data_IF_416604310603
#
_entry.id   IF_416604310603
#
_cell.length_a   1.000
_cell.length_b   1.000
_cell.length_c   1.000
_cell.angle_alpha   90.00
_cell.angle_beta   90.00
_cell.angle_gamma   90.00
#
_symmetry.space_group_name_H-M   'P 1'
#
loop_
_entity.id
_entity.type
_entity.pdbx_description
1 polymer ?
#
# COMPACT_ATOMS: atom_id res chain seq x y z
N UNK A 1 -23.34 5.80 13.97
CA UNK A 1 -22.04 5.68 13.79
C UNK A 1 -21.25 4.67 14.76
N UNK A 2 -21.70 3.64 14.55
CA UNK A 2 -21.59 2.52 15.49
C UNK A 2 -19.89 2.09 16.38
N UNK A 3 -19.38 1.48 17.10
CA UNK A 3 -18.45 2.04 17.92
C UNK A 3 -17.25 0.39 17.26
N UNK A 4 -18.36 -0.08 16.75
CA UNK A 4 -17.57 -1.25 15.32
C UNK A 4 -16.52 -0.76 14.79
N UNK A 5 -16.83 0.38 13.47
CA UNK A 5 -15.95 1.33 12.36
C UNK A 5 -14.50 1.58 12.94
N UNK A 6 -14.77 2.11 14.43
CA UNK A 6 -13.63 2.54 15.30
C UNK A 6 -12.15 1.34 15.82
N UNK A 7 -13.43 0.13 15.99
CA UNK A 7 -11.84 -0.87 16.22
C UNK A 7 -11.15 -1.08 14.65
N UNK A 8 -12.32 -1.54 13.73
CA UNK A 8 -11.43 -1.53 12.61
C UNK A 8 -10.33 -0.58 11.78
N UNK A 9 -10.90 0.63 12.28
CA UNK A 9 -10.25 1.93 11.88
C UNK A 9 -9.00 1.49 12.26
N UNK A 10 -8.63 1.45 13.68
CA UNK A 10 -7.77 1.64 14.08
C UNK A 10 -6.20 0.11 13.93
N UNK A 11 -7.22 -0.94 14.02
CA UNK A 11 -6.75 -2.04 13.55
C UNK A 11 -5.97 -1.74 12.10
N UNK A 12 -6.76 -1.09 11.03
CA UNK A 12 -6.20 -0.91 9.97
C UNK A 12 -5.01 -0.03 9.19
N UNK A 13 -5.39 1.47 10.45
CA UNK A 13 -3.93 2.17 10.67
C UNK A 13 -2.90 1.40 10.95
N UNK A 14 -2.92 0.60 12.36
CA UNK A 14 -1.57 -0.69 12.72
C UNK A 14 -1.41 -1.06 12.02
N UNK A 15 -2.12 -1.83 10.86
CA UNK A 15 -1.57 -3.10 9.90
C UNK A 15 -1.03 -2.41 8.75
N UNK A 16 -1.09 -1.03 9.01
CA UNK A 16 -0.43 -0.33 7.65
C UNK A 16 0.55 0.81 7.85
N UNK A 17 0.85 0.31 9.34
CA UNK A 17 1.93 1.36 9.59
C UNK A 17 3.51 0.45 9.50
N UNK A 18 4.27 1.48 9.26
CA UNK A 18 5.75 1.39 8.44
C UNK A 18 6.35 0.32 10.01
N UNK A 19 6.76 -0.34 9.34
CA UNK A 19 7.56 -1.91 10.49
C UNK A 19 8.27 -1.23 11.19
N UNK A 20 9.09 -0.40 11.02
CA UNK A 20 9.99 0.63 11.55
C UNK A 20 9.11 1.30 13.04
N UNK A 21 7.61 1.42 13.11
CA UNK A 21 7.05 1.81 14.37
C UNK A 21 7.11 0.73 14.96
N UNK A 22 6.53 -0.59 14.86
CA UNK A 22 6.54 -1.88 15.79
C UNK A 22 7.80 -1.72 16.54
N UNK A 23 9.16 -1.57 15.67
CA UNK A 23 9.80 -2.03 16.30
C UNK A 23 10.76 -1.10 17.45
N UNK A 24 10.04 0.44 16.94
CA UNK A 24 10.75 1.54 17.95
C UNK A 24 10.19 2.05 19.19
N UNK A 25 8.71 1.34 18.59
CA UNK A 25 7.76 1.04 19.82
C UNK A 25 8.43 0.12 20.93
N UNK A 26 8.68 -1.35 20.02
CA UNK A 26 9.06 -2.38 21.11
C UNK A 26 10.01 -1.86 22.14
N UNK A 27 11.30 -1.14 21.05
CA UNK A 27 12.50 -0.50 21.71
C UNK A 27 12.04 0.59 22.89
N UNK A 28 11.28 1.46 22.81
CA UNK A 28 10.80 2.31 23.62
C UNK A 28 10.71 1.81 25.22
N UNK A 29 9.40 0.74 24.89
CA UNK A 29 9.22 0.04 26.00
C UNK A 29 9.81 -0.77 26.54
N UNK A 30 10.80 -1.55 25.87
CA UNK A 30 12.26 -2.40 26.57
C UNK A 30 13.02 -1.34 27.43
N UNK A 31 13.50 0.14 26.61
CA UNK A 31 14.01 1.09 27.27
C UNK A 31 13.53 1.48 28.82
N UNK A 32 12.30 1.81 28.64
CA UNK A 32 11.49 2.08 30.06
C UNK A 32 11.25 1.04 31.05
N UNK A 33 11.21 -0.21 30.27
CA UNK A 33 11.26 -1.46 31.47
C UNK A 33 12.35 -1.55 32.16
N UNK A 34 13.97 -1.60 31.85
CA UNK A 34 15.09 -1.44 32.11
C UNK A 34 15.46 -0.24 33.14
N UNK A 35 15.05 1.19 32.63
CA UNK A 35 15.69 2.09 33.12
C UNK A 35 14.60 3.13 34.03
N UNK A 36 13.17 3.28 33.69
CA UNK A 36 12.39 3.94 33.95
C UNK A 36 12.15 3.86 35.59
N UNK A 37 12.50 3.03 36.01
CA UNK A 37 12.89 2.64 38.24
C UNK A 37 13.55 3.73 38.26
N UNK A 38 14.82 4.49 37.55
CA UNK A 38 15.31 5.69 37.96
C UNK A 38 14.83 6.98 38.25
N UNK A 39 13.78 7.29 36.92
CA UNK A 39 13.50 8.63 36.96
C UNK A 39 12.37 8.62 37.88
N UNK A 40 11.50 7.50 37.80
CA UNK A 40 9.97 7.85 39.05
C UNK A 40 10.28 7.57 40.08
N UNK A 41 10.31 8.69 40.88
CA UNK A 41 10.21 8.55 42.62
C UNK A 41 9.15 8.80 43.34
N UNK A 42 8.59 7.51 43.89
CA UNK A 42 7.17 7.65 44.15
C UNK A 42 7.24 6.64 45.83
N UNK A 43 6.41 7.81 46.86
CA UNK A 43 6.11 6.56 48.25
C UNK A 43 4.65 5.68 47.80
N UNK A 44 4.61 5.49 47.02
CA UNK A 44 3.43 4.63 47.25
C UNK A 44 4.30 3.01 46.68
N UNK A 45 3.77 2.21 47.72
CA UNK A 45 4.30 1.06 48.40
C UNK A 45 3.62 0.12 46.43
N UNK A 46 2.76 0.13 46.02
CA UNK A 46 2.21 -0.44 44.92
C UNK A 46 2.87 -0.11 43.54
N UNK A 47 3.30 1.08 43.33
CA UNK A 47 4.26 1.61 42.24
C UNK A 47 5.71 1.27 42.56
N UNK A 48 6.13 0.84 43.68
CA UNK A 48 7.64 0.61 43.42
C UNK A 48 7.43 -0.48 43.46
N UNK A 49 6.88 -1.67 44.07
CA UNK A 49 6.76 -2.80 43.92
C UNK A 49 6.63 -3.21 42.06
N UNK A 50 5.38 -2.26 41.25
CA UNK A 50 5.58 -2.89 40.44
C UNK A 50 6.78 -1.97 39.12
N UNK A 51 7.53 -1.33 39.31
CA UNK A 51 8.76 -0.59 38.88
C UNK A 51 10.23 -1.53 39.05
N UNK A 52 10.11 -2.34 40.45
CA UNK A 52 11.37 -3.14 40.55
C UNK A 52 10.62 -4.78 40.05
N UNK A 53 9.58 -5.14 39.54
CA UNK A 53 9.11 -6.16 38.63
C UNK A 53 9.58 -5.74 36.79
N UNK A 54 9.35 -3.91 36.17
CA UNK A 54 9.46 -3.98 34.83
C UNK A 54 10.94 -4.61 34.59
N UNK A 55 12.43 -4.69 35.02
CA UNK A 55 13.55 -5.25 34.12
C UNK A 55 13.13 -6.57 34.12
N UNK A 56 12.43 -7.43 35.01
CA UNK A 56 12.32 -8.80 34.74
C UNK A 56 11.46 -9.39 33.36
N UNK A 57 10.13 -8.53 33.19
CA UNK A 57 9.39 -8.91 32.27
C UNK A 57 10.08 -7.88 30.77
N UNK A 58 10.77 -7.49 30.90
CA UNK A 58 11.58 -6.38 29.73
C UNK A 58 11.39 -7.10 28.51
N UNK A 59 11.82 -8.32 28.61
CA UNK A 59 11.61 -9.47 27.12
C UNK A 59 10.63 -9.42 26.65
N UNK A 60 9.34 -8.97 27.08
CA UNK A 60 8.20 -9.21 26.75
C UNK A 60 7.98 -8.20 25.82
N UNK A 61 8.30 -7.42 25.66
CA UNK A 61 8.52 -5.96 24.56
C UNK A 61 8.78 -6.56 23.46
N UNK A 62 9.29 -7.65 23.23
CA UNK A 62 10.03 -8.27 21.63
C UNK A 62 8.45 -8.79 21.10
N UNK A 63 7.62 -9.45 21.95
CA UNK A 63 6.49 -9.45 21.61
C UNK A 63 5.79 -7.98 20.48
N UNK A 64 5.77 -6.87 20.69
CA UNK A 64 5.15 -6.06 20.04
C UNK A 64 6.21 -6.11 19.15
N UNK A 65 7.29 -6.53 18.44
CA UNK A 65 7.90 -6.43 17.50
C UNK A 65 7.50 -7.78 16.28
N UNK A 66 6.70 -8.53 16.80
CA UNK A 66 6.34 -9.63 15.95
C UNK A 66 5.79 -9.11 14.55
N UNK A 67 4.76 -7.86 14.87
CA UNK A 67 4.32 -7.56 13.75
C UNK A 67 5.20 -7.41 12.09
N UNK A 68 6.39 -7.03 12.45
CA UNK A 68 7.66 -6.15 11.79
C UNK A 68 7.75 -6.52 10.76
N UNK A 69 8.48 -8.42 11.27
CA UNK A 69 8.81 -8.57 9.60
C UNK A 69 7.80 -9.02 8.82
N UNK A 70 6.85 -9.55 9.44
CA UNK A 70 5.46 -9.80 8.52
C UNK A 70 4.79 -8.59 7.68
N UNK A 71 5.23 -7.22 8.13
CA UNK A 71 4.99 -6.07 7.72
C UNK A 71 6.35 -5.32 6.42
N UNK A 72 7.41 -6.19 7.11
CA UNK A 72 8.20 -5.70 6.10
C UNK A 72 8.51 -6.91 4.25
N UNK A 73 7.94 -8.27 5.12
CA UNK A 73 7.53 -9.06 3.58
C UNK A 73 6.48 -8.76 3.08
N UNK A 74 5.65 -8.40 3.72
CA UNK A 74 4.56 -8.02 2.77
C UNK A 74 4.62 -6.45 1.98
N UNK A 75 5.47 -5.73 2.54
CA UNK A 75 5.85 -4.28 1.31
C UNK A 75 6.77 -4.75 0.91
N UNK A 76 7.81 -5.70 0.83
CA UNK A 76 8.46 -6.10 -0.41
C UNK A 76 8.18 -6.93 -1.69
N UNK A 77 6.62 -7.72 -1.10
CA UNK A 77 6.21 -8.20 -2.34
C UNK A 77 5.26 -7.54 -2.69
N UNK A 78 4.75 -6.34 -2.15
CA UNK A 78 3.72 -5.58 -2.54
C UNK A 78 4.70 -4.60 -4.32
N UNK A 79 5.67 -4.55 -3.71
CA UNK A 79 6.70 -3.79 -4.56
C UNK A 79 6.72 -3.92 -5.88
N UNK A 80 7.50 -6.07 -5.77
CA UNK A 80 7.35 -6.39 -6.96
C UNK A 80 6.31 -6.53 -7.57
N UNK A 81 5.03 -6.78 -7.41
CA UNK A 81 3.55 -6.86 -8.17
C UNK A 81 3.93 -5.73 -8.48
N UNK A 82 3.55 -4.71 -8.34
CA UNK A 82 3.11 -3.33 -8.91
C UNK A 82 4.51 -3.04 -10.05
N UNK A 83 5.95 -3.30 -9.76
CA UNK A 83 6.35 -2.94 -10.95
C UNK A 83 6.67 -4.39 -12.18
N UNK A 84 5.97 -5.02 -11.60
CA UNK A 84 5.78 -6.03 -13.12
C UNK A 84 4.80 -5.82 -14.28
N UNK A 85 3.65 -5.13 -13.36
CA UNK A 85 2.49 -4.48 -14.60
C UNK A 85 3.08 -3.30 -15.13
N UNK A 86 2.99 -3.78 -16.66
CA UNK A 86 3.86 -2.86 -18.15
C UNK A 86 2.46 -2.88 -18.75
N UNK A 87 1.11 -3.49 -19.03
CA UNK A 87 0.14 -3.50 -20.13
C UNK A 87 -0.95 -3.94 -19.53
N UNK A 88 -2.11 -3.87 -20.12
CA UNK A 88 -3.35 -3.90 -20.26
C UNK A 88 -3.62 -5.35 -19.41
N UNK A 89 -2.93 -6.41 -20.66
CA UNK A 89 -3.07 -7.79 -20.60
C UNK A 89 -2.48 -8.47 -19.97
N UNK A 90 -1.47 -7.69 -18.64
CA UNK A 90 -0.94 -8.18 -17.52
C UNK A 90 -1.72 -8.13 -16.25
N UNK A 91 -2.76 -6.72 -16.51
CA UNK A 91 -3.63 -6.40 -15.43
C UNK A 91 -4.87 -7.75 -15.67
N UNK A 92 -4.99 -7.94 -16.83
CA UNK A 92 -6.34 -8.79 -17.44
C UNK A 92 -5.88 -10.44 -16.78
N UNK A 93 -4.83 -10.60 -16.30
CA UNK A 93 -4.38 -11.84 -15.57
C UNK A 93 -4.23 -12.10 -14.21
N UNK A 94 -4.60 -10.77 -13.78
CA UNK A 94 -4.49 -10.62 -12.22
C UNK A 94 -5.80 -11.62 -11.99
N UNK A 95 -5.94 -12.04 -10.54
CA UNK A 95 -7.34 -12.52 -10.15
C UNK A 95 -8.01 -10.92 -9.11
N UNK A 96 -9.16 -11.51 -9.03
CA UNK A 96 -9.96 -10.14 -8.41
C UNK A 96 -9.19 -9.44 -7.53
N UNK A 97 -9.05 -10.59 -6.33
CA UNK A 97 -8.29 -9.62 -4.95
C UNK A 97 -6.91 -9.05 -5.41
N UNK A 98 -5.80 -9.54 -6.52
CA UNK A 98 -4.48 -9.35 -6.70
C UNK A 98 -4.94 -7.72 -7.37
N UNK A 99 -6.20 -7.70 -8.46
CA UNK A 99 -6.33 -5.84 -8.70
C UNK A 99 -6.33 -5.04 -8.15
N UNK A 100 -7.60 -5.43 -6.69
CA UNK A 100 -7.96 -4.54 -5.96
C UNK A 100 -6.48 -4.23 -5.23
N UNK A 101 -6.01 -4.86 -4.74
CA UNK A 101 -4.79 -4.88 -3.87
C UNK A 101 -3.55 -3.45 -4.60
N UNK A 102 -3.58 -4.55 -6.17
CA UNK A 102 -2.85 -3.37 -6.88
C UNK A 102 -3.14 -1.92 -7.38
N UNK A 103 -4.65 -1.37 -7.19
CA UNK A 103 -5.33 0.20 -7.18
C UNK A 103 -4.76 0.27 -5.79
N UNK A 104 -4.93 0.12 -4.74
CA UNK A 104 -4.43 0.23 -3.33
C UNK A 104 -3.19 0.58 -2.99
N UNK A 105 -2.32 -0.34 -4.02
CA UNK A 105 -1.25 -0.15 -3.47
C UNK A 105 -0.67 1.21 -4.98
N UNK A 106 -0.79 1.30 -5.96
CA UNK A 106 -0.98 2.20 -6.84
C UNK A 106 -1.14 3.77 -5.46
N UNK A 107 -2.52 4.12 -4.85
CA UNK A 107 -2.96 5.36 -4.29
C UNK A 107 -1.72 5.48 -3.04
N UNK A 108 -1.61 4.20 -2.40
CA UNK A 108 -0.65 4.39 -1.21
C UNK A 108 0.31 5.06 -1.97
N UNK A 109 1.03 4.99 -2.58
CA UNK A 109 2.31 5.63 -3.37
C UNK A 109 1.74 6.65 -3.75
N UNK A 110 1.07 7.40 -4.26
CA UNK A 110 0.59 8.98 -4.00
C UNK A 110 -0.15 9.03 -2.86
N UNK A 111 0.46 8.24 -1.76
CA UNK A 111 -0.14 9.27 -0.54
C UNK A 111 -1.37 9.03 0.03
N UNK A 112 -1.94 8.63 -0.40
CA UNK A 112 -3.38 7.99 0.34
C UNK A 112 -3.18 7.36 1.51
N UNK A 113 -3.85 7.47 2.74
CA UNK A 113 -4.41 6.08 3.49
C UNK A 113 -5.50 5.20 2.50
N UNK A 114 -5.07 4.12 2.48
CA UNK A 114 -5.98 2.78 1.94
C UNK A 114 -6.58 1.99 2.85
N UNK A 115 -8.04 1.99 3.19
CA UNK A 115 -8.83 1.21 4.11
C UNK A 115 -9.48 -0.09 3.03
N UNK A 116 -8.76 -1.36 2.80
CA UNK A 116 -9.10 -2.38 2.31
C UNK A 116 -10.64 -2.99 3.03
N UNK A 117 -11.49 -3.36 2.23
CA UNK A 117 -13.00 -3.56 2.80
C UNK A 117 -12.63 -5.22 2.81
N UNK A 118 -12.76 -5.62 4.64
CA UNK A 118 -12.19 -7.05 4.70
C UNK A 118 -13.45 -7.92 4.66
N UNK A 119 -14.73 -6.91 4.36
CA UNK A 119 -16.12 -7.74 3.74
C UNK A 119 -15.90 -8.46 2.50
N UNK A 120 -15.35 -9.43 2.58
CA UNK A 120 -15.26 -10.52 0.84
C UNK A 120 -16.86 -10.67 0.66
N UNK A 121 -17.87 -9.89 0.41
CA UNK A 121 -19.26 -10.46 0.39
C UNK A 121 -20.20 -9.01 -0.90
N UNK A 122 -20.96 -10.28 -1.90
CA UNK A 122 -21.70 -8.98 -2.99
C UNK A 122 -22.55 -7.87 -1.95
N UNK A 123 -22.08 -7.64 -0.81
CA UNK A 123 -23.13 -6.72 0.21
C UNK A 123 -22.58 -5.19 -0.66
N UNK A 124 -23.38 -4.87 -1.99
CA UNK A 124 -23.80 -3.47 -2.62
C UNK A 124 -22.55 -2.38 -2.19
N UNK A 125 -21.25 -2.76 -1.69
CA UNK A 125 -20.33 -1.92 -1.12
C UNK A 125 -18.98 -1.71 -1.83
N UNK A 126 -18.38 -0.73 -1.77
CA UNK A 126 -16.63 -0.47 -2.50
C UNK A 126 -15.85 -1.40 -2.13
N UNK A 127 -15.15 -1.60 -2.96
CA UNK A 127 -13.85 -2.46 -2.21
C UNK A 127 -12.82 -1.54 -1.85
N UNK A 128 -12.44 0.06 -2.16
CA UNK A 128 -11.57 0.77 -1.72
C UNK A 128 -12.43 1.83 -0.60
N UNK A 129 -11.66 2.83 0.03
CA UNK A 129 -11.97 3.61 0.91
C UNK A 129 -10.49 4.31 0.85
N UNK A 130 -10.29 5.56 0.34
CA UNK A 130 -8.70 6.04 0.15
C UNK A 130 -9.29 7.29 0.86
N UNK A 131 -8.32 7.92 2.13
CA UNK A 131 -8.48 9.04 2.64
C UNK A 131 -7.03 9.99 2.21
N UNK A 132 -7.29 11.24 2.04
CA UNK A 132 -6.13 12.13 1.62
C UNK A 132 -6.43 13.52 2.44
N UNK A 133 -5.79 14.10 3.32
CA UNK A 133 -5.83 15.36 3.66
C UNK A 133 -7.77 15.68 3.98
N UNK A 134 -7.98 14.57 4.84
CA UNK A 134 -9.43 14.40 5.37
C UNK A 134 -10.57 14.48 4.63
N UNK A 135 -10.14 14.59 3.00
CA UNK A 135 -11.01 14.11 2.23
C UNK A 135 -11.72 12.39 1.79
N UNK A 136 -13.09 12.04 1.87
CA UNK A 136 -13.36 10.12 1.98
C UNK A 136 -12.91 10.42 0.39
N UNK A 137 -12.54 9.72 -0.26
CA UNK A 137 -13.11 8.66 -2.07
C UNK A 137 -12.88 7.64 -1.86
N UNK A 138 -14.52 6.82 -2.20
CA UNK A 138 -14.47 5.88 -2.76
C UNK A 138 -14.25 4.79 -3.91
N UNK A 139 -13.63 3.87 -3.55
CA UNK A 139 -13.32 2.90 -4.93
C UNK A 139 -13.61 1.83 -5.38
N UNK A 140 -14.62 1.69 -6.37
CA UNK A 140 -15.58 0.81 -6.85
C UNK A 140 -14.49 -0.16 -8.09
N UNK A 141 -13.50 -1.48 -7.95
CA UNK A 141 -13.34 -2.36 -9.06
C UNK A 141 -14.13 -3.02 -9.43
N UNK A 142 -13.99 -3.05 -11.09
CA UNK A 142 -15.08 -3.55 -11.68
C UNK A 142 -14.03 -4.77 -12.39
N UNK A 143 -15.12 -5.98 -12.40
CA UNK A 143 -14.50 -7.21 -13.18
C UNK A 143 -14.10 -6.94 -14.38
N UNK A 144 -12.70 -7.66 -14.60
CA UNK A 144 -11.85 -7.24 -15.94
C UNK A 144 -12.09 -7.80 -16.78
N UNK A 145 -13.29 -8.96 -17.39
CA UNK A 145 -13.70 -9.91 -18.34
C UNK A 145 -14.79 -9.25 -19.16
N UNK A 146 -15.33 -8.29 -18.49
CA UNK A 146 -16.16 -7.39 -19.28
C UNK A 146 -15.56 -6.41 -19.88
N UNK A 147 -15.77 -6.57 -21.26
CA UNK A 147 -15.07 -5.44 -22.15
C UNK A 147 -15.59 -3.99 -22.01
N UNK A 148 -16.77 -4.14 -21.75
CA UNK A 148 -17.69 -2.73 -21.42
C UNK A 148 -18.08 -2.82 -19.72
N UNK A 149 -18.09 -1.03 -19.34
CA UNK A 149 -19.01 -0.98 -17.95
C UNK A 149 -20.01 -0.24 -18.60
N UNK A 150 -21.38 -0.43 -17.70
CA UNK A 150 -22.57 -0.23 -18.22
C UNK A 150 -22.92 1.25 -17.20
N UNK A 151 -23.85 1.79 -17.64
CA UNK A 151 -24.15 3.43 -17.01
C UNK A 151 -25.10 2.68 -15.53
N UNK A 152 -25.15 1.60 -15.61
CA UNK A 152 -26.29 1.25 -13.87
C UNK A 152 -24.97 0.96 -12.92
N UNK A 153 -24.22 0.69 -13.08
CA UNK A 153 -22.80 0.73 -12.04
C UNK A 153 -22.50 2.41 -11.74
N UNK A 154 -22.40 3.57 -12.60
CA UNK A 154 -22.42 4.37 -12.01
C UNK A 154 -22.92 4.98 -11.54
N UNK A 155 -24.81 4.44 -11.85
CA UNK A 155 -25.80 5.35 -10.91
C UNK A 155 -25.57 4.47 -9.42
N UNK A 156 -25.28 3.31 -9.47
CA UNK A 156 -25.78 2.69 -7.76
C UNK A 156 -24.11 3.13 -7.44
N UNK A 157 -22.68 3.33 -7.43
CA UNK A 157 -21.89 4.00 -7.11
C UNK A 157 -22.07 5.28 -6.37
N UNK A 158 -22.85 6.07 -7.36
CA UNK A 158 -23.00 7.31 -6.76
C UNK A 158 -23.68 7.22 -5.55
N UNK A 159 -25.17 6.57 -5.60
CA UNK A 159 -25.80 6.52 -4.10
C UNK A 159 -24.89 6.11 -3.03
N UNK A 160 -24.03 4.65 -3.92
CA UNK A 160 -23.52 4.62 -2.09
C UNK A 160 -22.39 5.89 -2.14
N UNK A 161 -22.05 6.54 -2.99
CA UNK A 161 -21.13 7.81 -2.05
C UNK A 161 -22.08 8.50 -1.55
N UNK A 162 -22.94 9.19 -1.65
CA UNK A 162 -24.15 10.45 -1.44
C UNK A 162 -24.27 9.64 0.26
N UNK A 163 -25.02 8.23 0.33
CA UNK A 163 -25.00 7.61 1.10
C UNK A 163 -24.05 7.65 2.41
N UNK A 164 -22.60 7.02 1.73
CA UNK A 164 -21.46 7.30 2.71
C UNK A 164 -20.89 8.75 3.33
N UNK A 165 -21.79 10.11 2.14
CA UNK A 165 -20.84 11.39 2.76
C UNK A 165 -19.18 11.09 2.23
N UNK A 166 -18.85 10.66 0.75
CA UNK A 166 -17.90 10.46 0.25
C UNK A 166 -17.91 11.52 -0.61
N UNK A 167 -16.41 12.70 -0.65
CA UNK A 167 -16.31 13.76 -1.54
C UNK A 167 -16.28 13.21 -3.11
N UNK A 168 -15.65 12.32 -3.62
CA UNK A 168 -15.50 11.44 -5.00
C UNK A 168 -15.98 9.91 -4.64
N UNK A 169 -16.22 9.50 -5.90
CA UNK A 169 -16.57 8.11 -6.28
C UNK A 169 -15.51 8.07 -6.97
N UNK A 170 -14.26 6.41 -6.87
CA UNK A 170 -13.79 6.63 -8.07
C UNK A 170 -14.26 5.03 -7.90
N UNK A 171 -14.50 4.69 -10.41
CA UNK A 171 -14.74 3.42 -10.75
C UNK A 171 -13.92 2.87 -12.04
N UNK A 172 -13.35 1.50 -11.63
CA UNK A 172 -12.24 1.92 -12.13
C UNK A 172 -12.28 -0.26 -12.72
N UNK A 173 -11.78 -0.01 -13.94
CA UNK A 173 -11.88 -1.32 -14.81
C UNK A 173 -10.53 -1.66 -15.32
N UNK A 174 -10.26 -2.76 -16.02
CA UNK A 174 -9.35 -2.68 -17.25
C UNK A 174 -10.05 -2.76 -18.74
N UNK A 175 -11.14 -2.55 -18.61
CA UNK A 175 -12.01 -2.46 -19.40
C UNK A 175 -12.43 -0.86 -20.18
N UNK A 176 -13.11 -0.89 -20.73
CA UNK A 176 -13.79 0.57 -20.98
C UNK A 176 -15.31 0.85 -20.72
N UNK A 177 -15.61 2.19 -20.61
CA UNK A 177 -16.95 2.37 -19.39
C UNK A 177 -17.94 3.02 -21.29
N UNK A 178 -19.07 2.62 -21.31
CA UNK A 178 -20.25 2.55 -22.39
C UNK A 178 -20.46 4.40 -22.21
N UNK A 179 -20.55 4.98 -22.96
CA UNK A 179 -20.56 6.64 -23.66
C UNK A 179 -21.95 6.95 -22.67
N UNK A 180 -23.09 5.99 -22.58
CA UNK A 180 -24.00 6.50 -20.97
C UNK A 180 -23.27 6.79 -20.04
N UNK A 181 -22.37 6.00 -19.73
CA UNK A 181 -21.84 6.00 -18.18
C UNK A 181 -21.09 6.76 -18.24
N UNK A 182 -20.22 7.52 -19.16
CA UNK A 182 -19.02 8.85 -18.94
C UNK A 182 -20.43 9.85 -19.13
N UNK A 183 -21.32 10.18 -19.87
CA UNK A 183 -22.25 11.15 -19.81
C UNK A 183 -22.66 11.15 -18.55
N UNK A 184 -22.73 10.23 -18.16
CA UNK A 184 -23.28 10.17 -16.43
C UNK A 184 -22.69 10.72 -15.28
N UNK A 185 -21.59 10.69 -15.50
CA UNK A 185 -20.11 11.12 -14.65
C UNK A 185 -19.99 12.16 -14.75
N UNK A 186 -19.99 13.01 -16.29
CA UNK A 186 -19.37 14.72 -16.50
C UNK A 186 -19.75 15.33 -15.49
N UNK A 187 -20.80 15.93 -14.82
CA UNK A 187 -21.18 16.54 -14.12
C UNK A 187 -21.51 16.15 -12.60
N UNK A 188 -20.73 15.00 -11.96
CA UNK A 188 -20.78 14.28 -10.87
C UNK A 188 -19.09 14.13 -10.27
N UNK A 189 -19.31 14.15 -9.30
CA UNK A 189 -17.91 13.73 -8.57
C UNK A 189 -17.93 11.97 -8.66
N UNK A 190 -18.21 11.49 -10.12
CA UNK A 190 -17.66 10.42 -10.36
C UNK A 190 -16.36 10.43 -11.14
N UNK A 191 -15.51 9.64 -10.86
CA UNK A 191 -13.87 9.84 -11.80
C UNK A 191 -14.19 8.34 -12.41
N UNK A 192 -14.32 7.64 -13.65
CA UNK A 192 -14.30 6.62 -14.45
C UNK A 192 -12.85 6.53 -14.81
N UNK A 193 -12.40 5.34 -14.51
CA UNK A 193 -10.78 5.15 -14.59
C UNK A 193 -10.46 3.96 -15.57
N UNK A 194 -10.55 4.19 -16.55
CA UNK A 194 -10.31 2.83 -17.69
C UNK A 194 -8.99 2.29 -17.59
N UNK A 195 -8.77 1.13 -19.00
CA UNK A 195 -8.16 0.36 -18.39
C UNK A 195 -6.59 0.91 -18.85
N UNK A 196 -6.58 2.31 -20.13
CA UNK A 196 -5.42 2.72 -20.31
C UNK A 196 -4.92 3.97 -19.34
N UNK A 197 -6.24 4.42 -18.88
CA UNK A 197 -5.76 5.44 -17.80
C UNK A 197 -5.31 4.39 -16.12
N UNK A 198 -6.10 3.51 -16.26
CA UNK A 198 -5.32 2.87 -15.13
C UNK A 198 -3.81 2.54 -15.19
N UNK A 199 -3.52 2.44 -16.25
CA UNK A 199 -1.75 2.22 -17.06
C UNK A 199 -1.49 2.90 -16.47
N UNK A 200 -1.53 4.38 -17.53
CA UNK A 200 -0.50 5.62 -16.81
C UNK A 200 -0.48 5.76 -15.30
N UNK A 201 -1.50 5.69 -14.80
CA UNK A 201 -1.78 5.97 -12.99
C UNK A 201 -0.49 5.03 -12.45
N UNK A 202 -0.22 3.68 -13.07
CA UNK A 202 0.71 2.45 -12.60
C UNK A 202 1.52 3.17 -12.85
N UNK A 203 1.92 3.45 -14.18
CA UNK A 203 3.65 4.10 -14.79
C UNK A 203 3.82 5.19 -14.24
N UNK A 204 3.14 6.06 -13.70
CA UNK A 204 3.65 7.09 -12.84
C UNK A 204 4.04 7.04 -11.69
N UNK A 205 3.38 6.10 -10.94
CA UNK A 205 3.73 5.27 -9.69
C UNK A 205 5.01 4.41 -9.71
N UNK A 206 5.44 3.91 -11.17
CA UNK A 206 6.51 2.98 -11.30
C UNK A 206 8.12 3.88 -11.66
N UNK A 207 7.48 5.12 -12.13
CA UNK A 207 8.74 6.31 -12.42
C UNK A 207 8.92 6.64 -11.20
N UNK A 208 8.26 7.21 -10.17
CA UNK A 208 8.51 8.13 -9.16
C UNK A 208 9.31 7.22 -7.93
N UNK A 209 9.24 5.71 -8.10
CA UNK A 209 10.07 4.95 -7.77
C UNK A 209 11.46 4.76 -8.25
N UNK A 210 11.19 4.67 -9.75
CA UNK A 210 12.56 4.16 -10.86
C UNK A 210 13.41 5.71 -10.36
N UNK A 211 13.12 7.08 -10.04
CA UNK A 211 13.99 8.35 -9.99
C UNK A 211 14.52 8.10 -8.34
N UNK A 212 14.68 6.82 -7.61
CA UNK A 212 15.06 6.42 -6.65
C UNK A 212 16.23 5.44 -6.52
N UNK A 213 16.76 4.90 -8.12
CA UNK A 213 17.39 4.13 -8.52
C UNK A 213 18.97 4.65 -8.39
N UNK A 214 19.87 3.92 -8.13
CA UNK A 214 21.09 4.83 -8.17
C UNK A 214 21.70 5.27 -9.64
N UNK A 215 21.99 6.34 -9.96
CA UNK A 215 22.38 6.91 -10.67
C UNK A 215 23.82 6.38 -11.53
N UNK A 216 24.04 6.02 -12.24
CA UNK A 216 25.41 5.34 -13.27
C UNK A 216 26.24 6.39 -13.11
N UNK A 217 27.18 6.48 -12.31
CA UNK A 217 27.82 7.54 -12.70
C UNK A 217 29.13 8.13 -14.11
N UNK A 218 29.13 6.92 -15.06
CA UNK A 218 29.57 7.14 -16.19
C UNK A 218 28.95 7.87 -17.15
N UNK A 219 27.39 7.42 -16.89
CA UNK A 219 26.59 7.92 -17.93
C UNK A 219 25.28 8.71 -17.73
N UNK A 220 24.81 9.26 -16.58
CA UNK A 220 23.58 9.15 -15.48
C UNK A 220 22.42 8.76 -15.55
N UNK A 221 22.20 7.34 -16.86
CA UNK A 221 21.23 6.88 -16.38
C UNK A 221 21.05 5.98 -15.04
N UNK A 222 19.98 5.65 -14.96
CA UNK A 222 19.64 4.45 -13.94
C UNK A 222 20.84 3.18 -14.02
N UNK A 223 20.85 2.79 -12.81
CA UNK A 223 21.52 1.13 -12.14
C UNK A 223 20.32 0.36 -12.04
N UNK A 224 20.37 -0.71 -12.79
CA UNK A 224 19.37 -2.26 -12.44
C UNK A 224 20.17 -3.07 -11.71
N UNK A 225 19.23 -3.89 -11.05
CA UNK A 225 19.56 -5.28 -10.75
C UNK A 225 19.59 -6.49 -11.71
N UNK A 226 20.53 -6.76 -11.98
CA UNK A 226 21.19 -7.70 -12.95
C UNK A 226 21.72 -9.25 -12.04
N UNK A 227 21.24 -10.27 -12.94
CA UNK A 227 21.80 -11.91 -12.35
C UNK A 227 23.47 -11.95 -13.10
N UNK A 228 23.69 -12.46 -12.38
CA UNK A 228 25.43 -12.79 -13.20
C UNK A 228 25.31 -14.31 -13.80
N UNK A 229 25.35 -14.42 -15.13
CA UNK A 229 25.16 -15.37 -16.32
C UNK A 229 25.88 -16.27 -16.47
N UNK A 230 27.38 -15.70 -16.07
CA UNK A 230 28.83 -16.50 -16.62
C UNK A 230 29.53 -15.95 -15.80
N UNK A 231 31.34 -16.97 -15.36
CA UNK A 231 31.78 -16.25 -14.12
C UNK A 231 31.77 -16.96 -12.62
N UNK A 232 32.94 -16.95 -11.98
CA UNK A 232 33.03 -17.63 -10.69
C UNK A 232 31.47 -17.30 -9.55
N UNK A 233 31.31 -15.66 -10.62
CA UNK A 233 29.53 -15.07 -9.36
C UNK A 233 28.64 -15.37 -10.38
N UNK A 234 28.51 -16.51 -10.46
CA UNK A 234 27.67 -16.94 -11.30
C UNK A 234 26.14 -17.28 -10.24
N UNK A 235 24.85 -16.45 -10.56
CA UNK A 235 23.67 -16.56 -10.04
C UNK A 235 23.46 -15.24 -9.18
N UNK A 236 24.70 -14.38 -8.76
CA UNK A 236 25.11 -13.42 -7.71
C UNK A 236 23.84 -12.06 -8.40
N UNK A 237 23.46 -11.50 -7.70
CA UNK A 237 22.95 -10.17 -8.18
C UNK A 237 23.78 -9.18 -7.86
N UNK A 238 23.82 -7.95 -8.83
CA UNK A 238 24.25 -7.11 -8.90
C UNK A 238 24.13 -5.76 -10.06
N UNK A 239 24.19 -4.34 -9.47
CA UNK A 239 23.64 -3.47 -10.06
C UNK A 239 24.18 -3.19 -11.48
N UNK A 240 23.70 -3.11 -12.61
CA UNK A 240 24.80 -2.66 -13.91
C UNK A 240 23.30 -1.66 -14.44
N UNK A 241 24.16 -0.73 -15.32
CA UNK A 241 24.07 0.42 -15.78
C UNK A 241 22.56 -0.17 -16.85
N UNK A 242 21.74 0.87 -16.97
CA UNK A 242 20.32 0.31 -17.86
C UNK A 242 21.03 0.57 -19.24
N UNK A 243 22.00 1.80 -19.56
CA UNK A 243 22.29 1.95 -21.11
C UNK A 243 22.93 1.06 -21.21
N UNK A 244 23.50 -0.62 -20.75
CA UNK A 244 24.25 -1.61 -21.34
C UNK A 244 23.46 -2.16 -22.87
N UNK A 245 24.25 -2.09 -23.77
CA UNK A 245 25.64 -2.44 -24.06
C UNK A 245 26.52 -1.22 -24.13
N UNK A 246 26.18 0.18 -24.32
CA UNK A 246 26.54 1.75 -24.17
C UNK A 246 27.50 1.90 -23.03
N UNK A 247 27.05 1.63 -21.92
CA UNK A 247 27.54 1.72 -20.72
C UNK A 247 27.68 0.62 -19.71
N UNK A 248 29.08 0.06 -19.66
CA UNK A 248 29.02 -1.09 -18.76
C UNK A 248 29.58 -1.05 -17.10
N UNK A 249 29.25 0.11 -16.88
CA UNK A 249 28.93 0.54 -15.53
C UNK A 249 28.34 -1.22 -14.43
N UNK A 250 29.13 -1.00 -13.66
CA UNK A 250 28.34 -2.50 -12.62
C UNK A 250 28.73 -1.76 -11.19
N UNK A 251 28.14 -2.36 -9.95
CA UNK A 251 28.43 -1.85 -8.49
C UNK A 251 27.94 -3.15 -8.17
N UNK A 252 28.56 -3.69 -7.13
CA UNK A 252 28.19 -5.40 -6.84
C UNK A 252 27.11 -4.40 -5.33
#
# INVERSE_FOLDING_TARGET
MTNKNKKAHYFSIMSNAPWYLSVGIALATYGFCLYGKDYIKTDNFIFTAILNALPNIAILSFILAIPAPIAFWRRRQRNKRLEKQHSIYSLQKLSWSEFEELVADAYRRQGYTVIENDQGGADGGTDLKLIKNGELTLVQCKNWRSNRVGVQIAREMFGVMIAEKAKRMLIITSGEFTKEAIDFAKDKPLSLIDGSQLIELIEVVQTSNKDKRPICPKCHGHLVERIARKGANKNTRFLGCENFPKCNYTQD
#
